data_IF_075202916447
#
_entry.id   IF_075202916447
#
_cell.length_a   1.000
_cell.length_b   1.000
_cell.length_c   1.000
_cell.angle_alpha   90.00
_cell.angle_beta   90.00
_cell.angle_gamma   90.00
#
_symmetry.space_group_name_H-M   'P 1'
#
loop_
_entity.id
_entity.type
_entity.pdbx_description
1 polymer ?
#
# COMPACT_ATOMS: atom_id res chain seq x y z
N UNK A 1 44.55 -1.50 1.03
CA UNK A 1 43.55 -0.58 0.56
C UNK A 1 43.09 -0.02 2.11
N UNK A 2 42.74 1.07 2.50
CA UNK A 2 42.33 0.70 3.68
C UNK A 2 40.51 1.42 3.31
N UNK A 3 39.58 0.74 4.24
CA UNK A 3 38.34 0.73 4.00
C UNK A 3 37.73 2.33 4.07
N UNK A 4 37.05 2.47 3.08
CA UNK A 4 35.99 3.84 3.09
C UNK A 4 35.35 3.98 4.29
N UNK A 5 35.56 5.01 4.43
CA UNK A 5 34.43 5.55 5.70
C UNK A 5 32.85 5.53 5.63
N UNK A 6 31.89 4.72 6.39
CA UNK A 6 30.98 4.92 6.46
C UNK A 6 30.15 6.17 6.29
N UNK A 7 29.13 6.47 5.19
CA UNK A 7 29.04 7.75 4.79
C UNK A 7 27.49 7.64 6.41
N UNK A 8 27.95 8.81 7.23
CA UNK A 8 26.78 9.06 8.22
C UNK A 8 25.67 9.90 7.16
N UNK A 9 24.96 8.87 7.72
CA UNK A 9 23.19 9.51 7.22
C UNK A 9 23.17 10.85 8.14
N UNK A 10 22.72 12.27 7.17
CA UNK A 10 22.32 12.92 7.85
C UNK A 10 21.05 12.94 8.52
N UNK A 11 21.03 13.81 10.05
CA UNK A 11 20.17 13.66 10.80
C UNK A 11 18.51 13.56 10.19
N UNK A 12 17.50 12.92 10.09
CA UNK A 12 16.05 13.05 9.94
C UNK A 12 15.72 14.25 10.71
N UNK A 13 14.75 14.58 9.58
CA UNK A 13 13.76 15.67 10.45
C UNK A 13 13.27 14.95 12.14
N UNK A 14 13.59 15.64 12.99
CA UNK A 14 13.24 15.20 14.60
C UNK A 14 11.99 14.71 15.03
N UNK A 15 11.72 13.28 14.62
CA UNK A 15 10.32 12.77 14.78
C UNK A 15 9.98 12.83 16.84
N UNK A 16 11.45 13.13 17.51
CA UNK A 16 11.24 13.16 19.12
C UNK A 16 10.37 14.10 19.68
N UNK A 17 10.16 14.89 19.07
CA UNK A 17 9.09 16.27 19.67
C UNK A 17 7.47 16.04 19.30
N UNK A 18 6.85 14.88 18.73
CA UNK A 18 6.01 14.55 18.45
C UNK A 18 5.03 13.66 20.14
N UNK A 19 4.95 14.39 20.69
CA UNK A 19 4.02 13.79 21.84
C UNK A 19 2.62 13.47 21.20
N UNK A 20 2.28 12.10 21.33
CA UNK A 20 1.19 11.50 21.48
C UNK A 20 -0.09 12.28 21.55
N UNK A 21 -1.20 12.71 21.13
CA UNK A 21 -2.01 13.53 21.39
C UNK A 21 -2.90 12.44 22.20
N UNK A 22 -3.51 12.38 23.86
CA UNK A 22 -3.92 11.72 24.77
C UNK A 22 -4.71 10.55 24.27
N UNK A 23 -3.79 9.78 24.74
CA UNK A 23 -4.36 8.23 24.80
C UNK A 23 -5.39 7.97 25.28
N UNK A 24 -6.63 7.51 25.10
CA UNK A 24 -8.06 7.40 25.84
C UNK A 24 -7.70 6.05 26.58
N UNK A 25 -8.27 5.73 28.23
CA UNK A 25 -7.30 4.46 28.83
C UNK A 25 -8.14 3.31 28.07
N UNK A 26 -6.83 2.86 28.43
CA UNK A 26 -6.64 1.35 27.80
C UNK A 26 -8.13 -0.12 27.97
N UNK A 27 -8.61 -0.31 26.69
CA UNK A 27 -10.07 -0.79 27.18
C UNK A 27 -9.21 -2.27 27.28
N UNK A 28 -9.88 -3.25 28.08
CA UNK A 28 -9.50 -4.74 28.76
C UNK A 28 -9.38 -5.22 27.58
N UNK A 29 -8.79 -6.18 27.35
CA UNK A 29 -8.15 -7.78 26.75
C UNK A 29 -9.21 -8.18 26.02
N UNK A 30 -10.72 -8.45 27.21
CA UNK A 30 -11.57 -9.06 26.72
C UNK A 30 -12.64 -8.44 25.76
N UNK A 31 -12.85 -6.54 25.70
CA UNK A 31 -13.42 -5.68 25.10
C UNK A 31 -12.70 -5.34 23.79
N UNK A 32 -10.73 -5.84 23.76
CA UNK A 32 -10.70 -5.66 22.58
C UNK A 32 -11.05 -6.94 21.60
N UNK A 33 -11.06 -8.14 22.42
CA UNK A 33 -11.51 -9.61 21.40
C UNK A 33 -12.84 -9.47 21.33
N UNK A 34 -13.51 -8.83 21.59
CA UNK A 34 -15.07 -8.58 21.78
C UNK A 34 -15.31 -7.70 20.39
N UNK A 35 -14.54 -6.31 20.16
CA UNK A 35 -14.46 -5.47 19.06
C UNK A 35 -13.84 -6.53 18.27
N UNK A 36 -12.63 -6.88 18.08
CA UNK A 36 -12.08 -7.94 16.37
C UNK A 36 -12.91 -8.59 16.17
N UNK A 37 -13.99 -9.97 16.90
CA UNK A 37 -15.10 -10.62 16.78
C UNK A 37 -16.23 -9.52 16.16
N UNK A 38 -16.42 -8.53 16.21
CA UNK A 38 -17.30 -7.72 15.53
C UNK A 38 -17.02 -6.97 14.45
N UNK A 39 -15.87 -6.89 14.21
CA UNK A 39 -15.19 -6.40 12.69
C UNK A 39 -15.32 -7.58 11.71
N UNK A 40 -14.63 -8.86 12.28
CA UNK A 40 -14.39 -9.99 11.92
C UNK A 40 -15.95 -10.06 10.80
N UNK A 41 -17.18 -10.42 11.91
CA UNK A 41 -18.28 -10.62 11.61
C UNK A 41 -19.13 -9.89 10.72
N UNK A 42 -18.69 -8.40 11.10
CA UNK A 42 -19.62 -7.67 9.78
C UNK A 42 -18.33 -7.32 8.56
N UNK A 43 -17.36 -7.90 8.35
CA UNK A 43 -16.83 -7.75 7.27
C UNK A 43 -16.52 -9.50 6.76
N UNK A 44 -16.96 -10.23 7.13
CA UNK A 44 -17.63 -11.91 7.02
C UNK A 44 -19.11 -11.78 5.98
N UNK A 45 -19.73 -10.40 6.42
CA UNK A 45 -21.17 -10.13 5.75
C UNK A 45 -20.84 -9.53 4.12
N UNK A 46 -19.90 -8.90 3.90
CA UNK A 46 -19.27 -7.99 2.33
C UNK A 46 -18.95 -8.99 1.94
N UNK A 47 -18.95 -9.20 0.34
CA UNK A 47 -18.63 -10.41 -0.48
C UNK A 47 -16.75 -10.36 -0.64
N UNK A 48 -16.28 -11.29 -0.62
CA UNK A 48 -14.88 -10.86 -1.08
C UNK A 48 -14.68 -12.14 -1.85
N UNK A 49 -13.30 -11.83 -2.52
CA UNK A 49 -12.90 -13.26 -3.51
C UNK A 49 -11.43 -13.10 -2.61
N UNK A 50 -11.17 -14.18 -2.15
CA UNK A 50 -9.41 -14.89 -1.87
C UNK A 50 -8.76 -14.91 -2.85
N UNK A 51 -7.94 -14.06 -3.02
CA UNK A 51 -6.80 -13.97 -3.99
C UNK A 51 -5.67 -13.99 -2.78
N UNK A 52 -5.47 -13.58 -1.33
CA UNK A 52 -4.31 -13.76 -0.33
C UNK A 52 -4.15 -14.51 0.45
N UNK A 53 -2.99 -15.17 0.47
CA UNK A 53 -2.38 -15.97 1.63
C UNK A 53 -2.66 -15.09 2.66
N UNK A 54 -3.23 -15.75 3.47
CA UNK A 54 -3.23 -14.85 5.06
C UNK A 54 -3.73 -15.89 6.06
N UNK A 55 -2.90 -15.44 7.24
CA UNK A 55 -2.02 -14.07 7.42
C UNK A 55 -0.90 -14.05 7.15
N UNK A 56 -0.82 -12.77 6.67
CA UNK A 56 1.32 -12.28 6.49
C UNK A 56 2.08 -12.60 7.40
N UNK A 57 2.98 -13.25 7.27
CA UNK A 57 4.24 -13.30 8.49
C UNK A 57 4.51 -11.85 8.99
N UNK A 58 4.70 -12.12 10.24
CA UNK A 58 5.47 -10.78 11.13
C UNK A 58 6.52 -11.47 11.57
N UNK A 59 7.40 -11.10 11.44
CA UNK A 59 8.47 -11.49 11.34
C UNK A 59 9.85 -10.26 12.47
N UNK A 60 10.81 -10.84 12.84
CA UNK A 60 11.59 -9.93 13.68
C UNK A 60 12.86 -9.55 13.06
N UNK A 61 13.32 -8.17 12.86
CA UNK A 61 14.37 -7.75 12.06
C UNK A 61 15.67 -7.35 12.88
N UNK A 62 16.41 -8.06 14.06
CA UNK A 62 17.12 -6.90 15.20
C UNK A 62 18.20 -6.78 14.14
N UNK A 63 19.21 -6.85 13.43
CA UNK A 63 19.87 -6.59 12.53
C UNK A 63 19.25 -5.34 11.84
N UNK A 64 18.27 -5.36 11.34
CA UNK A 64 17.95 -4.20 11.00
C UNK A 64 17.61 -2.80 11.56
N UNK A 65 17.15 -3.31 12.85
CA UNK A 65 16.94 -2.55 13.85
C UNK A 65 17.81 -1.31 14.41
N UNK A 66 19.47 -2.53 14.60
CA UNK A 66 20.19 -1.59 15.02
C UNK A 66 20.63 -1.01 14.06
N UNK A 67 21.12 -1.46 12.64
CA UNK A 67 21.38 -0.42 11.70
C UNK A 67 20.44 0.83 11.34
N UNK A 68 19.14 1.09 11.77
CA UNK A 68 18.33 2.16 11.47
C UNK A 68 18.57 2.81 12.91
N UNK A 69 18.91 2.38 13.88
CA UNK A 69 18.56 2.38 15.76
C UNK A 69 17.72 2.74 16.24
N UNK A 70 16.01 1.47 15.43
CA UNK A 70 14.88 1.50 16.12
C UNK A 70 15.16 0.38 17.30
N UNK A 71 14.27 0.86 18.71
CA UNK A 71 14.63 -0.49 19.73
C UNK A 71 14.32 -1.17 19.30
N UNK A 72 13.18 -1.91 19.05
CA UNK A 72 12.73 -2.98 17.78
C UNK A 72 12.42 -2.62 16.79
N UNK A 73 12.42 -4.03 15.78
CA UNK A 73 11.92 -4.12 14.64
C UNK A 73 11.20 -5.01 14.23
N UNK A 74 9.98 -5.12 14.10
CA UNK A 74 9.22 -6.45 13.44
C UNK A 74 8.75 -5.81 12.20
N UNK A 75 8.46 -6.71 11.00
CA UNK A 75 8.16 -6.32 9.27
C UNK A 75 7.19 -6.79 9.20
N UNK A 76 5.95 -6.33 9.11
CA UNK A 76 4.97 -6.96 8.71
C UNK A 76 5.09 -7.35 7.23
N UNK A 77 5.24 -8.75 6.91
CA UNK A 77 5.34 -9.05 5.24
C UNK A 77 4.17 -9.20 4.60
N UNK A 78 3.68 -8.10 4.11
CA UNK A 78 2.49 -8.17 2.83
C UNK A 78 3.00 -8.51 1.54
N UNK A 79 4.93 -8.13 1.51
CA UNK A 79 5.26 -8.67 -0.17
C UNK A 79 4.98 -10.42 -0.13
N UNK A 80 4.49 -10.88 0.97
CA UNK A 80 4.26 -12.16 0.80
C UNK A 80 3.14 -12.66 0.37
N UNK A 81 2.07 -11.87 0.24
CA UNK A 81 0.62 -12.03 0.58
C UNK A 81 0.19 -13.19 -0.80
N UNK A 82 1.29 -13.67 -1.81
CA UNK A 82 1.39 -14.83 -2.41
C UNK A 82 0.41 -14.83 -3.92
N UNK A 83 0.03 -13.50 -4.31
CA UNK A 83 -0.91 -13.43 -5.47
C UNK A 83 -0.23 -12.25 -6.54
N UNK A 84 -0.38 -12.84 -7.41
CA UNK A 84 0.62 -12.50 -8.79
C UNK A 84 1.80 -12.05 -8.34
N UNK A 85 2.89 -11.17 -8.14
CA UNK A 85 3.75 -10.64 -7.46
C UNK A 85 3.94 -10.52 -6.44
N UNK A 86 3.27 -10.87 -5.25
CA UNK A 86 2.78 -10.08 -3.77
C UNK A 86 2.48 -8.60 -3.63
N UNK A 87 2.62 -8.16 -2.66
CA UNK A 87 2.30 -6.87 -2.29
C UNK A 87 0.55 -6.26 -1.77
N UNK A 88 0.68 -5.35 -1.42
CA UNK A 88 -0.55 -4.70 -0.60
C UNK A 88 -1.94 -4.56 -1.52
N UNK A 89 -1.62 -4.74 -2.35
CA UNK A 89 -2.68 -4.76 -3.30
C UNK A 89 -4.08 -6.06 -3.99
N UNK A 90 -3.45 -7.16 -2.89
CA UNK A 90 -4.13 -7.96 -3.27
C UNK A 90 -5.42 -8.01 -1.77
N UNK A 91 -4.95 -7.50 -0.87
CA UNK A 91 -6.04 -7.05 0.26
C UNK A 91 -6.82 -6.37 -0.45
N UNK A 92 -6.45 -5.20 -0.95
CA UNK A 92 -7.99 -4.59 -1.65
C UNK A 92 -8.95 -5.39 -2.69
N UNK A 93 -8.13 -5.47 -3.74
CA UNK A 93 -8.33 -6.35 -4.53
C UNK A 93 -9.57 -7.55 -4.35
N UNK A 94 -9.11 -8.13 -3.03
CA UNK A 94 -10.19 -9.22 -2.42
C UNK A 94 -11.38 -8.99 -2.60
N UNK A 95 -11.88 -7.31 -2.18
CA UNK A 95 -13.26 -6.96 -1.79
C UNK A 95 -13.54 -6.30 -3.33
N UNK A 96 -12.81 -4.99 -3.82
CA UNK A 96 -12.94 -5.14 -5.01
C UNK A 96 -13.65 -5.47 -6.63
N UNK A 97 -13.29 -6.81 -6.61
CA UNK A 97 -13.51 -7.59 -7.33
C UNK A 97 -14.61 -8.45 -7.10
N UNK A 98 -14.93 -9.04 -5.50
CA UNK A 98 -15.73 -9.22 -5.40
C UNK A 98 -17.00 -8.11 -5.29
N UNK A 99 -17.16 -7.17 -5.12
CA UNK A 99 -17.92 -5.68 -5.57
C UNK A 99 -18.19 -5.60 -7.12
N UNK A 100 -17.43 -5.65 -7.65
CA UNK A 100 -17.45 -5.58 -8.71
C UNK A 100 -18.07 -6.59 -9.87
N UNK A 101 -18.07 -8.06 -9.00
CA UNK A 101 -19.30 -9.34 -9.12
C UNK A 101 -20.27 -9.41 -8.95
N UNK A 102 -20.53 -8.76 -7.63
CA UNK A 102 -21.62 -8.62 -7.11
C UNK A 102 -22.92 -7.13 -7.84
N UNK A 103 -21.90 -6.53 -8.26
CA UNK A 103 -22.47 -5.24 -9.44
C UNK A 103 -23.06 -6.07 -10.98
N UNK A 104 -22.42 -7.41 -11.24
CA UNK A 104 -22.86 -7.68 -12.41
C UNK A 104 -21.92 -7.52 -13.39
N UNK A 105 -19.98 -6.49 -13.22
CA UNK A 105 -19.44 -6.13 -14.19
C UNK A 105 -19.55 -7.16 -15.17
N UNK A 106 -18.86 -7.16 -16.53
CA UNK A 106 -18.00 -7.95 -16.67
C UNK A 106 -16.29 -6.98 -17.07
N UNK A 107 -16.02 -6.11 -16.92
CA UNK A 107 -14.41 -5.20 -17.08
C UNK A 107 -14.51 -5.00 -15.55
N UNK A 108 -13.34 -4.77 -15.36
CA UNK A 108 -12.38 -4.46 -14.63
C UNK A 108 -11.82 -3.16 -15.13
N UNK A 109 -12.37 -1.60 -14.99
CA UNK A 109 -11.37 -0.84 -15.53
C UNK A 109 -10.82 0.06 -14.02
N UNK A 110 -9.21 0.65 -14.44
CA UNK A 110 -8.88 1.17 -13.47
C UNK A 110 -7.22 2.13 -14.41
N UNK A 111 -6.65 2.90 -13.36
CA UNK A 111 -5.58 3.26 -14.28
C UNK A 111 -4.84 3.52 -13.55
N UNK A 112 -3.26 4.58 -13.66
CA UNK A 112 -1.89 4.69 -13.06
C UNK A 112 -1.17 5.18 -14.09
N UNK A 113 0.52 5.32 -13.98
CA UNK A 113 1.53 5.00 -14.33
C UNK A 113 1.49 4.05 -15.46
N UNK A 114 2.67 3.47 -16.24
CA UNK A 114 2.96 2.35 -16.79
C UNK A 114 3.51 1.40 -15.37
N UNK A 115 4.30 1.96 -15.03
CA UNK A 115 4.74 0.98 -13.58
C UNK A 115 4.17 0.38 -13.08
N UNK A 116 2.93 0.97 -12.51
CA UNK A 116 1.49 0.94 -11.43
C UNK A 116 1.90 -0.65 -11.20
N UNK A 117 2.14 -1.28 -10.05
CA UNK A 117 1.71 -2.26 -9.59
C UNK A 117 0.20 -2.25 -9.26
N UNK A 118 -0.69 -1.64 -9.15
CA UNK A 118 -1.92 -1.82 -8.77
C UNK A 118 -2.74 -2.03 -10.16
N UNK A 119 -2.31 -0.84 -11.24
CA UNK A 119 -2.78 -1.77 -13.02
C UNK A 119 -2.26 -3.42 -12.59
N UNK A 120 -0.77 -3.82 -12.51
CA UNK A 120 -0.89 -4.91 -12.94
C UNK A 120 -1.43 -6.34 -12.01
N UNK A 121 -1.46 -5.73 -10.75
CA UNK A 121 -2.44 -6.71 -9.93
C UNK A 121 -4.01 -6.87 -10.40
N UNK A 122 -4.68 -5.49 -10.97
CA UNK A 122 -6.02 -5.64 -11.08
C UNK A 122 -5.99 -6.92 -12.30
N UNK A 123 -5.24 -6.44 -13.24
CA UNK A 123 -5.11 -7.79 -14.35
C UNK A 123 -4.96 -8.59 -13.89
N UNK A 124 -4.13 -9.21 -13.10
CA UNK A 124 -4.49 -10.39 -12.62
C UNK A 124 -5.34 -10.78 -11.71
N UNK A 125 -5.87 -10.08 -11.11
CA UNK A 125 -7.43 -10.55 -10.52
C UNK A 125 -8.55 -10.36 -11.53
N UNK A 126 -8.25 -9.83 -12.68
CA UNK A 126 -9.56 -9.55 -13.19
C UNK A 126 -9.35 -10.95 -14.45
N UNK A 127 -8.09 -11.44 -14.67
CA UNK A 127 -8.03 -12.35 -15.41
C UNK A 127 -8.31 -14.52 -14.26
N UNK A 128 -8.26 -13.91 -13.14
CA UNK A 128 -8.36 -14.93 -12.20
C UNK A 128 -9.66 -14.67 -11.88
N UNK A 129 -10.83 -14.00 -11.88
CA UNK A 129 -12.28 -13.71 -11.43
C UNK A 129 -13.20 -14.02 -12.79
N UNK A 130 -12.35 -14.35 -14.17
CA UNK A 130 -12.85 -14.22 -15.57
C UNK A 130 -13.66 -13.06 -15.99
N UNK A 131 -12.97 -12.02 -15.23
CA UNK A 131 -13.41 -10.79 -15.95
C UNK A 131 -12.59 -10.19 -17.15
N UNK A 132 -12.95 -8.85 -17.85
CA UNK A 132 -11.88 -8.33 -18.55
C UNK A 132 -11.28 -6.95 -18.01
N UNK A 133 -10.37 -6.72 -18.41
CA UNK A 133 -9.63 -5.47 -17.73
C UNK A 133 -9.30 -4.34 -18.75
N UNK A 134 -9.52 -3.13 -18.76
CA UNK A 134 -8.99 -1.97 -19.04
C UNK A 134 -8.16 -1.18 -18.05
N UNK A 135 -6.81 -0.77 -18.67
CA UNK A 135 -5.82 -0.03 -17.87
C UNK A 135 -6.58 1.28 -18.77
N UNK A 136 -6.34 2.57 -17.70
CA UNK A 136 -5.96 3.57 -18.57
C UNK A 136 -4.28 4.33 -18.17
N UNK A 137 -3.94 4.29 -18.78
CA UNK A 137 -2.05 4.47 -18.38
C UNK A 137 -1.64 5.84 -18.80
N UNK A 138 -1.07 6.76 -18.14
CA UNK A 138 -0.54 7.82 -18.19
C UNK A 138 0.37 8.07 -19.01
N UNK A 139 1.08 8.71 -20.36
CA UNK A 139 1.93 8.81 -20.80
C UNK A 139 1.25 8.39 -22.76
N UNK A 140 2.26 7.87 -23.71
CA UNK A 140 2.13 7.06 -24.87
C UNK A 140 2.43 5.69 -24.82
N UNK A 141 1.71 5.30 -25.64
CA UNK A 141 2.76 4.10 -26.47
C UNK A 141 4.19 4.31 -26.69
N UNK A 142 5.06 3.55 -26.24
CA UNK A 142 6.16 3.71 -26.75
C UNK A 142 6.24 3.62 -27.89
N UNK A 143 6.62 4.12 -29.32
CA UNK A 143 6.90 3.96 -30.75
C UNK A 143 8.42 3.58 -30.92
N UNK A 144 9.04 1.81 -31.13
CA UNK A 144 10.52 1.70 -31.50
C UNK A 144 10.72 2.64 -32.80
N UNK A 145 12.42 3.10 -32.38
CA UNK A 145 13.17 4.08 -32.90
C UNK A 145 13.21 2.75 -34.26
N UNK A 146 13.51 3.65 -35.58
CA UNK A 146 14.11 2.97 -36.20
C UNK A 146 15.32 1.52 -36.23
N UNK A 147 15.46 0.74 -35.75
CA UNK A 147 16.51 -0.43 -35.88
C UNK A 147 16.63 -0.82 -34.33
N UNK A 148 15.37 -0.24 -33.93
CA UNK A 148 15.63 -0.85 -32.11
C UNK A 148 14.17 -2.08 -32.67
N UNK A 149 14.56 -3.79 -31.68
CA UNK A 149 13.56 -4.41 -32.00
C UNK A 149 12.24 -4.22 -31.27
N UNK A 150 11.87 -5.00 -31.43
CA UNK A 150 10.11 -5.21 -30.85
C UNK A 150 10.45 -3.70 -29.17
N UNK A 151 9.39 -3.17 -29.34
CA UNK A 151 9.29 -1.82 -27.90
C UNK A 151 9.46 -2.43 -26.84
N UNK A 152 10.44 -2.66 -26.39
CA UNK A 152 10.70 -2.65 -25.25
C UNK A 152 9.29 -2.98 -23.84
N UNK A 153 9.02 -3.39 -23.19
CA UNK A 153 8.00 -3.25 -22.34
C UNK A 153 8.22 -1.94 -21.76
N UNK A 154 7.13 -1.20 -21.59
CA UNK A 154 6.92 0.06 -20.31
C UNK A 154 7.11 0.04 -19.49
N UNK A 155 8.03 -0.92 -18.69
CA UNK A 155 8.11 -1.47 -17.46
C UNK A 155 7.63 -3.21 -17.13
N UNK A 156 8.10 -3.83 -16.02
CA UNK A 156 7.72 -4.96 -16.10
C UNK A 156 6.20 -5.13 -15.67
N UNK A 157 5.16 -4.14 -14.78
CA UNK A 157 4.06 -3.82 -14.47
C UNK A 157 3.10 -4.11 -15.40
N UNK A 158 3.56 -3.29 -16.57
CA UNK A 158 2.46 -3.09 -17.73
C UNK A 158 2.87 -3.98 -18.88
N UNK A 159 4.07 -4.59 -18.79
CA UNK A 159 4.26 -6.32 -19.01
C UNK A 159 3.33 -7.84 -19.10
N UNK A 160 3.71 -7.84 -17.84
CA UNK A 160 2.78 -8.50 -16.86
C UNK A 160 1.24 -8.08 -17.42
N UNK A 161 1.02 -6.76 -16.90
CA UNK A 161 -0.69 -6.69 -17.11
C UNK A 161 -1.37 -7.41 -18.26
N UNK A 162 -0.39 -6.90 -19.53
CA UNK A 162 -0.81 -7.61 -21.18
C UNK A 162 -0.70 -8.72 -21.21
N UNK A 163 0.31 -9.73 -20.28
CA UNK A 163 0.38 -11.08 -20.74
C UNK A 163 -0.66 -11.56 -19.89
N UNK A 164 -1.76 -10.59 -18.66
CA UNK A 164 -2.62 -11.11 -18.05
C UNK A 164 -3.95 -10.67 -19.23
N UNK A 165 -3.96 -10.37 -20.12
CA UNK A 165 -4.68 -10.15 -21.13
C UNK A 165 -5.57 -8.27 -20.67
N UNK A 166 -4.95 -7.44 -20.47
CA UNK A 166 -5.35 -6.30 -19.63
C UNK A 166 -5.22 -5.20 -21.07
N UNK A 167 -6.19 -4.59 -21.84
CA UNK A 167 -6.46 -3.85 -22.88
C UNK A 167 -5.63 -1.74 -22.26
N UNK A 168 -5.08 -1.89 -22.76
CA UNK A 168 -4.19 -0.59 -22.56
C UNK A 168 -4.94 0.57 -23.34
N UNK A 169 -5.40 1.50 -22.78
CA UNK A 169 -5.57 2.99 -23.38
C UNK A 169 -5.07 4.15 -22.86
N UNK A 170 -3.96 4.84 -23.83
CA UNK A 170 -3.41 5.96 -22.91
C UNK A 170 -4.11 6.75 -23.10
N UNK A 171 -3.12 8.13 -22.34
CA UNK A 171 -4.12 9.23 -21.95
C UNK A 171 -3.12 10.43 -23.21
N UNK A 172 -2.01 10.37 -23.33
CA UNK A 172 -2.02 10.92 -24.48
C UNK A 172 -0.54 11.94 -23.85
N UNK A 173 -0.74 12.00 -22.46
CA UNK A 173 0.32 12.91 -21.44
C UNK A 173 0.87 12.26 -20.28
N UNK A 174 1.84 12.28 -20.01
CA UNK A 174 2.58 11.83 -19.08
C UNK A 174 2.39 12.19 -17.76
N UNK A 175 1.02 12.89 -17.80
CA UNK A 175 0.53 13.71 -15.95
C UNK A 175 -0.33 12.97 -15.52
N UNK A 176 -0.03 12.46 -14.41
CA UNK A 176 -0.84 11.11 -13.89
C UNK A 176 -2.21 11.84 -13.54
N UNK A 177 -2.64 12.93 -13.54
CA UNK A 177 -4.01 13.79 -13.16
C UNK A 177 -4.47 13.18 -14.29
N UNK A 178 -4.20 13.49 -15.69
CA UNK A 178 -5.04 13.06 -16.69
C UNK A 178 -5.81 11.89 -17.03
N UNK A 179 -5.18 10.51 -16.26
CA UNK A 179 -5.54 9.14 -15.74
C UNK A 179 -7.17 9.22 -15.46
N UNK A 180 -7.09 10.34 -13.90
CA UNK A 180 -8.99 10.73 -13.71
C UNK A 180 -10.16 11.03 -14.40
N UNK A 181 -9.30 11.89 -14.97
CA UNK A 181 -9.89 12.48 -16.27
C UNK A 181 -10.43 11.82 -17.39
N UNK A 182 -9.41 11.24 -17.95
CA UNK A 182 -10.35 9.62 -18.69
C UNK A 182 -10.66 8.66 -18.31
N UNK A 183 -10.53 7.69 -16.63
CA UNK A 183 -11.70 6.88 -16.49
C UNK A 183 -12.91 7.00 -16.71
N UNK A 184 -13.54 8.13 -16.31
CA UNK A 184 -15.22 8.17 -16.99
C UNK A 184 -15.35 8.00 -18.63
N UNK A 185 -14.18 8.78 -18.77
CA UNK A 185 -14.59 8.63 -20.91
C UNK A 185 -14.13 7.18 -20.98
N UNK A 186 -13.33 6.19 -20.61
CA UNK A 186 -13.21 5.13 -20.76
C UNK A 186 -14.02 4.22 -20.57
N UNK A 187 -14.89 4.58 -19.05
CA UNK A 187 -15.80 3.88 -18.63
C UNK A 187 -17.54 3.84 -19.57
N UNK A 188 -17.78 5.41 -19.91
CA UNK A 188 -18.86 5.05 -20.77
C UNK A 188 -18.37 5.12 -22.25
N UNK A 189 -17.15 4.91 -22.90
CA UNK A 189 -17.31 4.11 -24.07
C UNK A 189 -16.79 2.06 -23.99
N UNK A 190 -16.79 2.03 -22.97
CA UNK A 190 -17.04 0.38 -22.87
C UNK A 190 -18.95 0.25 -22.90
N UNK A 191 -19.25 0.85 -21.61
CA UNK A 191 -20.47 0.86 -21.70
C UNK A 191 -21.85 1.11 -22.68
N UNK A 192 -21.21 2.44 -23.67
CA UNK A 192 -21.75 2.32 -25.31
C UNK A 192 -21.18 1.05 -26.39
N UNK A 193 -20.11 0.41 -25.60
CA UNK A 193 -19.97 -1.31 -26.29
C UNK A 193 -20.72 -2.70 -25.94
N UNK A 194 -21.68 -1.85 -24.89
CA UNK A 194 -22.46 -3.15 -24.37
C UNK A 194 -21.62 -4.07 -23.45
N UNK A 195 -20.31 -3.27 -22.96
CA UNK A 195 -19.85 -3.57 -21.49
C UNK A 195 -20.88 -3.12 -20.22
N UNK A 196 -20.37 -3.65 -19.25
CA UNK A 196 -20.31 -3.65 -17.58
C UNK A 196 -19.08 -3.55 -16.99
N UNK A 197 -18.62 -1.83 -16.99
CA UNK A 197 -17.26 -1.64 -16.50
C UNK A 197 -17.94 -0.95 -15.03
N UNK A 198 -16.91 -1.73 -14.60
CA UNK A 198 -16.67 -1.55 -12.99
C UNK A 198 -15.34 -1.00 -12.76
N UNK A 199 -15.41 1.03 -12.39
CA UNK A 199 -14.77 1.53 -12.60
C UNK A 199 -13.82 1.91 -11.02
N UNK A 200 -12.75 1.11 -10.74
CA UNK A 200 -11.70 1.15 -9.50
C UNK A 200 -10.85 2.53 -9.83
N UNK A 201 -10.79 3.39 -8.92
CA UNK A 201 -9.82 4.58 -8.81
C UNK A 201 -8.18 4.08 -8.50
N UNK A 202 -7.76 5.27 -8.89
CA UNK A 202 -5.94 4.85 -8.94
C UNK A 202 -5.74 4.18 -7.67
N UNK A 203 -5.31 3.40 -7.86
CA UNK A 203 -4.56 2.16 -6.73
C UNK A 203 -5.32 1.60 -6.10
N UNK A 204 -6.74 1.52 -5.96
CA UNK A 204 -7.88 1.01 -5.35
C UNK A 204 -8.26 1.50 -4.34
N UNK A 205 -8.33 2.98 -4.33
CA UNK A 205 -8.39 3.53 -2.53
C UNK A 205 -9.74 4.30 -2.99
N UNK A 206 -10.44 3.31 -1.97
CA UNK A 206 -11.82 3.15 -1.68
C UNK A 206 -12.28 2.69 -0.40
N UNK A 207 -13.60 2.93 0.38
CA UNK A 207 -14.07 2.34 1.33
C UNK A 207 -13.79 0.83 1.22
N UNK A 208 -14.67 0.06 0.27
CA UNK A 208 -14.48 -1.02 0.31
C UNK A 208 -13.00 -1.82 0.14
N UNK A 209 -12.43 -1.44 -0.36
CA UNK A 209 -11.08 -2.02 -0.80
C UNK A 209 -10.36 -1.60 0.68
N UNK A 210 -10.36 -0.57 1.14
CA UNK A 210 -10.10 -0.65 2.67
C UNK A 210 -10.35 -1.84 3.62
N UNK A 211 -11.30 -1.89 3.45
CA UNK A 211 -11.79 -3.56 4.42
C UNK A 211 -10.79 -3.96 4.30
N UNK A 212 -10.04 -4.76 3.17
CA UNK A 212 -9.45 -5.76 3.10
C UNK A 212 -7.72 -5.11 4.27
N UNK A 213 -7.80 -3.79 4.72
CA UNK A 213 -6.59 -3.43 5.48
C UNK A 213 -7.34 -3.39 6.66
N UNK A 214 -9.10 -2.82 7.47
CA UNK A 214 -9.24 -2.89 8.25
C UNK A 214 -9.28 -4.26 8.80
N UNK A 215 -9.66 -5.65 8.28
CA UNK A 215 -8.96 -7.12 8.60
C UNK A 215 -7.60 -6.95 9.02
N UNK A 216 -6.81 -6.68 8.39
CA UNK A 216 -4.95 -7.08 8.34
C UNK A 216 -5.11 -6.08 9.95
N UNK A 217 -5.28 -5.22 10.44
CA UNK A 217 -5.44 -4.74 11.81
C UNK A 217 -5.35 -5.49 12.51
N UNK A 218 -6.42 -6.62 12.64
CA UNK A 218 -6.77 -7.40 13.54
C UNK A 218 -6.08 -8.51 14.12
N UNK A 219 -5.79 -9.04 12.09
CA UNK A 219 -4.10 -9.82 12.20
C UNK A 219 -2.97 -9.38 12.57
N UNK A 220 -2.61 -7.72 12.33
CA UNK A 220 -1.14 -7.83 13.43
C UNK A 220 -1.72 -7.53 14.90
N UNK A 221 -2.87 -7.47 15.16
CA UNK A 221 -3.05 -7.21 16.42
C UNK A 221 -3.07 -8.59 17.25
N UNK A 222 -3.55 -10.23 16.93
CA UNK A 222 -3.13 -10.85 17.22
C UNK A 222 -1.90 -11.24 17.22
N UNK A 223 -1.35 -10.90 15.95
CA UNK A 223 0.12 -11.49 16.14
C UNK A 223 1.22 -10.43 17.03
N UNK A 224 1.19 -9.29 17.36
CA UNK A 224 1.26 -8.84 18.46
C UNK A 224 1.37 -9.44 20.16
N UNK A 225 0.12 -9.53 20.09
CA UNK A 225 -0.17 -10.52 20.93
C UNK A 225 0.78 -11.88 21.51
N UNK A 226 1.04 -11.93 20.38
CA UNK A 226 2.11 -13.44 20.38
C UNK A 226 3.76 -13.49 20.18
N UNK A 227 3.81 -11.94 20.43
CA UNK A 227 5.28 -11.51 20.44
C UNK A 227 5.73 -10.83 21.97
N UNK A 228 4.71 -10.48 22.84
CA UNK A 228 4.82 -10.03 23.76
C UNK A 228 4.82 -8.65 24.06
N UNK A 229 4.80 -7.74 23.35
CA UNK A 229 4.92 -6.55 23.13
C UNK A 229 3.88 -5.74 23.73
N UNK A 230 3.85 -5.14 24.98
CA UNK A 230 2.64 -4.01 25.38
C UNK A 230 1.76 -3.22 24.65
N UNK A 231 0.57 -2.69 24.68
CA UNK A 231 -0.15 -2.20 24.02
C UNK A 231 0.59 -0.61 24.47
N UNK A 232 0.65 -0.03 23.14
CA UNK A 232 0.50 1.52 22.89
C UNK A 232 2.21 2.15 22.98
N UNK A 233 2.60 1.05 23.12
CA UNK A 233 4.41 1.17 22.56
C UNK A 233 5.02 1.21 21.58
N UNK A 234 3.74 0.83 20.47
CA UNK A 234 4.58 0.31 19.04
C UNK A 234 4.67 1.20 18.17
N UNK A 235 5.08 1.66 17.27
CA UNK A 235 4.99 2.62 16.10
C UNK A 235 4.71 1.33 14.95
N UNK A 236 3.51 1.82 14.10
CA UNK A 236 3.27 1.14 13.12
C UNK A 236 3.50 1.99 12.15
N UNK A 237 4.70 1.36 11.06
CA UNK A 237 4.68 2.58 10.16
C UNK A 237 4.45 1.62 8.86
N UNK A 238 3.65 2.77 7.97
CA UNK A 238 3.20 2.20 6.61
C UNK A 238 3.68 3.21 5.90
N UNK A 239 4.33 2.97 4.55
CA UNK A 239 4.33 3.15 3.27
C UNK A 239 3.01 3.48 2.34
N UNK A 240 3.17 4.95 2.19
CA UNK A 240 1.57 5.51 1.71
C UNK A 240 1.48 6.21 0.12
N UNK A 241 0.93 5.87 -0.70
CA UNK A 241 1.06 6.36 -2.02
C UNK A 241 -0.52 6.74 -2.04
N UNK A 242 -1.32 6.19 -2.68
CA UNK A 242 -3.20 5.97 -2.58
C UNK A 242 -4.10 6.65 -1.27
N UNK A 243 -3.20 6.04 -0.14
CA UNK A 243 -4.37 6.09 1.05
C UNK A 243 -4.86 5.40 1.45
N UNK A 244 -5.17 4.36 0.75
CA UNK A 244 -6.33 2.97 1.10
C UNK A 244 -5.55 1.82 1.71
N UNK A 245 -4.10 1.53 2.33
CA UNK A 245 -3.54 1.09 2.76
C UNK A 245 -4.13 1.06 3.88
N UNK A 246 -3.45 2.92 4.20
CA UNK A 246 -3.61 3.51 5.67
C UNK A 246 -4.19 3.64 5.91
N UNK A 247 -5.88 4.10 5.08
CA UNK A 247 -7.18 4.29 5.56
C UNK A 247 -8.33 3.08 6.51
N UNK A 248 -7.41 2.16 5.92
CA UNK A 248 -7.70 0.56 6.08
C UNK A 248 -7.38 0.19 7.44
N UNK A 249 -5.93 0.69 7.76
CA UNK A 249 -5.32 0.03 8.49
C UNK A 249 -6.09 1.26 9.69
N UNK A 250 -6.30 2.70 9.82
CA UNK A 250 -6.87 3.27 10.59
C UNK A 250 -8.34 3.21 10.87
N UNK A 251 -8.92 2.83 10.18
CA UNK A 251 -10.19 2.07 10.07
C UNK A 251 -10.00 0.93 11.61
N UNK A 252 -9.67 0.07 11.27
CA UNK A 252 -9.18 -1.23 12.27
C UNK A 252 -8.27 -0.98 13.31
N UNK A 253 -8.03 0.59 13.69
CA UNK A 253 -6.65 0.64 15.12
C UNK A 253 -8.26 1.57 15.38
N UNK A 254 -9.21 2.03 14.86
CA UNK A 254 -10.39 2.80 15.88
C UNK A 254 -11.11 1.81 16.44
N UNK A 255 -11.23 0.61 15.70
CA UNK A 255 -12.42 -0.41 15.62
C UNK A 255 -11.35 -1.69 17.23
N UNK A 256 -10.25 -1.27 17.12
CA UNK A 256 -9.82 -2.27 18.01
C UNK A 256 -8.84 -1.03 19.52
N UNK A 257 -9.67 0.29 19.12
CA UNK A 257 -9.28 1.24 20.66
C UNK A 257 -8.15 1.27 21.13
N UNK A 258 -7.57 2.09 19.61
CA UNK A 258 -6.26 2.46 19.10
C UNK A 258 -5.13 1.99 19.83
N UNK A 259 -4.74 0.78 19.65
CA UNK A 259 -3.57 -0.02 20.85
C UNK A 259 -2.61 0.56 19.91
N UNK A 260 -2.08 1.03 18.93
CA UNK A 260 -0.62 1.64 18.26
C UNK A 260 -0.74 2.66 18.25
N UNK A 261 0.65 3.48 18.24
CA UNK A 261 0.97 4.71 17.12
C UNK A 261 0.79 4.36 15.85
N UNK A 262 -0.03 5.08 14.84
CA UNK A 262 -0.28 4.78 13.65
C UNK A 262 0.19 5.99 12.69
N UNK A 263 1.40 5.17 11.97
CA UNK A 263 1.99 6.63 10.95
C UNK A 263 1.81 6.16 9.76
N UNK A 264 1.62 6.88 8.84
CA UNK A 264 1.82 6.97 6.96
C UNK A 264 2.90 7.89 7.04
N UNK A 265 3.88 7.13 5.84
CA UNK A 265 5.02 7.74 5.20
C UNK A 265 4.35 7.97 3.86
N UNK A 266 4.35 9.05 3.47
CA UNK A 266 3.37 9.47 2.08
C UNK A 266 4.42 9.81 0.84
N UNK A 267 5.03 9.18 0.09
CA UNK A 267 5.63 9.16 -1.01
C UNK A 267 4.73 9.87 -2.32
N UNK A 268 3.87 9.99 -2.55
CA UNK A 268 3.25 10.91 -3.53
C UNK A 268 2.73 12.21 -3.39
N UNK A 269 2.09 12.61 -1.96
CA UNK A 269 1.43 13.78 -1.54
C UNK A 269 1.98 14.45 -0.68
N UNK A 270 1.90 15.88 -0.57
CA UNK A 270 2.20 16.32 0.83
C UNK A 270 1.07 15.71 1.72
N UNK A 271 1.31 16.09 3.40
CA UNK A 271 0.48 15.30 4.05
C UNK A 271 -0.65 15.88 4.49
N UNK A 272 -0.76 17.85 4.20
CA UNK A 272 -2.27 18.06 3.77
C UNK A 272 -3.13 17.73 3.05
N UNK A 273 -2.90 16.84 1.71
CA UNK A 273 -3.38 16.46 1.07
C UNK A 273 -4.06 15.22 0.87
N UNK A 274 -2.87 14.38 1.23
CA UNK A 274 -3.08 13.32 1.91
C UNK A 274 -4.26 12.54 3.19
N UNK A 275 -3.93 13.04 4.04
CA UNK A 275 -5.16 13.09 5.63
C UNK A 275 -6.45 13.33 5.16
N UNK A 276 -7.03 14.62 4.35
CA UNK A 276 -8.01 14.46 4.50
C UNK A 276 -8.51 13.28 3.67
N UNK A 277 -8.11 12.92 2.75
CA UNK A 277 -8.57 11.78 2.24
C UNK A 277 -8.19 10.47 2.83
N UNK A 278 -7.49 9.81 3.11
CA UNK A 278 -7.15 9.20 4.31
C UNK A 278 -8.00 9.13 5.36
N UNK A 279 -8.80 10.05 5.77
CA UNK A 279 -10.10 9.61 6.49
C UNK A 279 -11.23 9.63 6.20
N UNK A 280 -11.19 10.66 4.69
CA UNK A 280 -12.78 10.06 3.91
C UNK A 280 -12.80 8.45 3.71
N UNK A 281 -11.65 7.97 3.41
CA UNK A 281 -11.57 6.27 2.98
C UNK A 281 -11.53 5.61 4.24
N UNK A 282 -11.19 5.96 5.33
CA UNK A 282 -11.59 5.05 6.69
C UNK A 282 -12.86 5.00 7.03
N UNK A 283 -13.58 6.80 7.03
CA UNK A 283 -15.12 7.21 7.67
C UNK A 283 -16.26 6.08 6.21
N UNK A 284 -15.62 5.76 5.00
CA UNK A 284 -16.18 4.88 3.95
C UNK A 284 -16.38 3.43 5.00
N UNK A 285 -15.39 3.10 4.80
CA UNK A 285 -14.67 2.03 5.57
C UNK A 285 -15.55 1.93 6.78
N UNK A 286 -15.64 2.45 8.00
CA UNK A 286 -16.27 2.06 9.26
C UNK A 286 -17.72 1.90 8.96
N UNK A 287 -17.98 2.86 7.86
CA UNK A 287 -19.42 2.69 7.11
C UNK A 287 -19.91 2.00 7.01
N UNK A 288 -19.12 1.10 5.89
CA UNK A 288 -19.49 -0.39 5.53
C UNK A 288 -19.40 -1.50 6.59
N UNK A 289 -18.45 -1.37 8.03
CA UNK A 289 -18.60 -2.03 8.46
C UNK A 289 -19.59 -1.54 9.97
N UNK A 290 -20.32 -1.02 9.71
CA UNK A 290 -21.90 -0.97 10.16
C UNK A 290 -21.42 -0.45 11.85
N UNK A 291 -20.54 0.94 11.93
CA UNK A 291 -20.17 1.52 12.95
C UNK A 291 -20.15 2.72 12.71
N UNK A 292 -20.49 3.73 13.81
CA UNK A 292 -20.46 4.98 14.25
C UNK A 292 -19.32 5.93 14.64
N UNK A 293 -17.84 4.87 14.64
CA UNK A 293 -16.81 5.89 14.67
C UNK A 293 -16.74 6.50 13.64
N UNK A 294 -15.80 7.76 13.56
CA UNK A 294 -15.72 8.43 12.66
C UNK A 294 -14.02 8.98 12.79
N UNK A 295 -13.29 8.89 11.93
CA UNK A 295 -12.09 8.80 12.30
C UNK A 295 -11.27 10.43 12.06
N UNK A 296 -10.82 11.06 12.96
CA UNK A 296 -10.01 12.38 12.92
C UNK A 296 -8.72 12.90 12.88
N UNK A 297 -8.06 13.74 12.55
CA UNK A 297 -6.94 13.94 11.86
C UNK A 297 -5.43 13.27 13.27
N UNK A 298 -6.29 13.70 14.70
CA UNK A 298 -5.02 13.04 15.40
C UNK A 298 -5.12 11.53 15.70
N UNK A 299 -5.83 10.87 14.47
CA UNK A 299 -5.78 9.66 14.80
C UNK A 299 -5.06 9.04 13.85
N UNK A 300 -4.08 9.34 13.14
CA UNK A 300 -3.01 9.24 12.55
C UNK A 300 -2.39 10.23 12.08
N UNK A 301 -1.09 9.83 12.22
CA UNK A 301 0.72 11.02 11.85
C UNK A 301 0.80 10.63 10.58
N UNK A 302 0.73 11.33 9.77
CA UNK A 302 1.16 11.22 8.25
C UNK A 302 2.45 12.35 8.18
N UNK A 303 3.67 11.39 7.33
CA UNK A 303 4.91 12.34 7.35
C UNK A 303 5.53 12.42 5.88
N UNK A 304 6.09 13.56 5.17
CA UNK A 304 6.65 13.50 3.53
C UNK A 304 7.58 12.70 3.75
N UNK A 305 6.84 11.68 2.76
CA UNK A 305 8.35 10.97 2.12
C UNK A 305 8.69 11.46 0.94
N UNK A 306 8.02 11.96 0.59
CA UNK A 306 7.96 12.16 -1.21
C UNK A 306 9.82 12.40 -1.73
N UNK A 307 10.57 13.03 -1.08
CA UNK A 307 11.90 13.27 -1.20
C UNK A 307 12.28 14.25 -2.37
N UNK A 308 13.10 14.19 -3.08
CA UNK A 308 13.25 14.88 -4.39
C UNK A 308 11.40 14.77 -5.37
N UNK A 309 10.96 13.31 -5.24
CA UNK A 309 9.20 14.13 -5.92
C UNK A 309 8.90 12.13 -5.87
N UNK A 310 7.89 12.24 -6.63
CA UNK A 310 7.02 10.84 -6.42
C UNK A 310 8.33 10.32 -7.57
N UNK A 311 7.80 8.69 -7.52
CA UNK A 311 8.29 7.98 -8.28
C UNK A 311 9.93 8.13 -8.67
N UNK A 312 10.39 9.05 -7.71
CA UNK A 312 12.07 9.21 -8.09
C UNK A 312 12.41 8.82 -6.81
N UNK A 313 13.78 8.06 -6.88
CA UNK A 313 14.33 7.53 -5.47
C UNK A 313 14.77 8.53 -4.85
N UNK A 314 15.07 8.55 -3.38
CA UNK A 314 15.55 9.23 -2.22
C UNK A 314 17.24 8.64 -2.08
N UNK A 315 17.94 9.58 -1.58
CA UNK A 315 19.20 8.90 -1.04
C UNK A 315 19.10 8.32 -0.11
N UNK A 316 18.45 8.91 1.19
CA UNK A 316 18.26 7.83 2.25
C UNK A 316 17.40 7.23 2.24
N UNK A 317 16.58 6.56 1.19
CA UNK A 317 15.73 5.01 1.15
C UNK A 317 16.96 4.67 0.03
N UNK A 318 17.54 4.93 -0.48
CA UNK A 318 18.56 3.81 -0.78
C UNK A 318 19.42 2.97 0.04
N UNK A 319 20.13 4.18 0.59
CA UNK A 319 20.81 3.40 1.71
C UNK A 319 19.72 2.80 3.21
N UNK A 320 18.50 3.29 3.32
CA UNK A 320 17.80 2.05 4.48
C UNK A 320 17.53 0.86 3.10
N UNK A 321 17.32 1.01 2.34
CA UNK A 321 17.19 -0.32 1.69
C UNK A 321 18.33 -1.39 1.21
N UNK A 322 19.44 -0.65 0.94
CA UNK A 322 20.64 -1.43 1.20
C UNK A 322 20.99 -2.54 2.68
N UNK A 323 20.62 -1.44 3.59
CA UNK A 323 20.53 -1.86 5.30
C UNK A 323 19.53 -3.03 5.38
N UNK A 324 18.26 -2.95 4.55
CA UNK A 324 17.16 -4.15 4.37
C UNK A 324 18.03 -5.34 4.04
N UNK A 325 18.49 -5.19 2.68
CA UNK A 325 19.00 -5.79 1.98
C UNK A 325 20.26 -6.55 2.89
N UNK A 326 20.89 -6.21 3.11
CA UNK A 326 22.30 -6.82 3.72
C UNK A 326 21.93 -7.01 5.16
N UNK A 327 21.24 -6.96 6.13
CA UNK A 327 21.28 -7.09 7.51
C UNK A 327 19.72 -8.31 7.79
N UNK A 328 18.55 -8.11 6.81
CA UNK A 328 17.83 -8.80 6.85
C UNK A 328 17.31 -9.38 5.59
N UNK A 329 17.52 -9.41 4.30
CA UNK A 329 17.18 -10.30 3.56
C UNK A 329 16.31 -9.80 2.67
N UNK A 330 15.45 -8.21 2.39
CA UNK A 330 14.52 -7.50 2.29
C UNK A 330 14.84 -7.20 1.25
N UNK A 331 13.83 -7.07 -0.23
CA UNK A 331 14.41 -6.08 -1.07
C UNK A 331 12.70 -5.37 -0.80
N UNK A 332 13.33 -4.08 -0.81
CA UNK A 332 12.32 -2.83 -0.94
C UNK A 332 12.39 -1.78 -2.49
N UNK A 333 11.34 -1.35 -2.64
CA UNK A 333 11.52 -0.39 -3.65
C UNK A 333 11.12 0.71 -3.49
N UNK A 334 12.23 1.29 -4.68
CA UNK A 334 12.90 2.64 -3.80
C UNK A 334 11.49 4.13 -4.62
N UNK A 335 10.17 3.62 -4.47
CA UNK A 335 9.42 4.52 -4.23
C UNK A 335 8.73 4.67 -2.92
N UNK A 336 8.41 4.09 -2.57
CA UNK A 336 7.14 3.49 -1.40
C UNK A 336 7.77 2.84 -0.11
N UNK A 337 8.71 1.55 -0.34
CA UNK A 337 9.29 0.99 0.53
C UNK A 337 10.09 1.43 1.29
N UNK A 338 11.33 1.41 0.81
CA UNK A 338 12.57 2.23 1.28
C UNK A 338 12.29 3.65 1.58
N UNK A 339 11.40 4.43 0.94
CA UNK A 339 11.41 5.84 1.80
C UNK A 339 10.90 5.76 3.20
N UNK A 340 9.62 4.81 3.22
CA UNK A 340 9.22 4.95 4.66
C UNK A 340 10.06 4.52 6.13
N UNK A 341 11.15 3.22 5.29
CA UNK A 341 12.16 2.68 6.09
C UNK A 341 12.95 3.44 6.60
N UNK A 342 13.31 4.45 5.67
CA UNK A 342 14.56 5.55 5.84
C UNK A 342 13.78 6.38 7.21
N UNK A 343 12.45 6.49 7.19
CA UNK A 343 12.11 7.27 8.40
C UNK A 343 11.54 6.77 9.69
N UNK A 344 11.63 5.48 10.13
CA UNK A 344 11.50 5.01 11.07
C UNK A 344 11.81 5.92 12.05
N UNK A 345 10.84 5.94 13.47
CA UNK A 345 11.44 6.76 14.63
C UNK A 345 12.40 5.90 15.47
N UNK A 346 13.99 6.46 16.07
CA UNK A 346 14.50 5.93 16.34
C UNK A 346 14.44 5.86 17.92
N UNK A 347 14.80 4.42 18.34
CA UNK A 347 14.74 4.14 20.04
C UNK A 347 13.13 3.71 20.24
N UNK A 348 12.34 3.72 19.33
CA UNK A 348 10.97 3.19 19.45
C UNK A 348 10.95 1.21 18.93
N UNK A 349 9.71 0.69 19.44
CA UNK A 349 9.46 -0.36 19.07
C UNK A 349 8.30 -0.17 17.64
N UNK A 350 9.09 -0.93 16.63
CA UNK A 350 8.63 -0.19 14.99
C UNK A 350 7.48 -1.48 14.87
N UNK A 351 6.44 -1.61 14.28
CA UNK A 351 6.20 -2.49 13.14
C UNK A 351 6.56 -1.85 11.29
N UNK A 352 7.13 -2.06 10.53
CA UNK A 352 7.19 -1.65 9.49
C UNK A 352 6.13 -2.28 8.46
N UNK A 353 5.50 -1.72 7.63
CA UNK A 353 4.52 -2.94 6.88
C UNK A 353 5.29 -2.47 5.66
N UNK A 354 5.91 -3.80 5.43
CA UNK A 354 6.16 -4.00 3.90
C UNK A 354 4.88 -4.23 2.85
N UNK A 355 4.77 -2.86 2.21
CA UNK A 355 3.80 -3.38 0.91
C UNK A 355 3.95 -3.71 -0.54
N UNK A 356 4.88 -4.76 -0.44
CA UNK A 356 5.78 -5.23 -1.65
C UNK A 356 6.30 -4.25 -2.57
N UNK A 357 6.10 -4.62 -4.12
CA UNK A 357 6.75 -3.55 -4.91
C UNK A 357 8.24 -4.48 -5.49
N UNK A 358 8.26 -5.18 -5.67
CA UNK A 358 8.97 -6.51 -6.20
C UNK A 358 9.29 -5.91 -7.51
N UNK A 359 8.35 -5.52 -8.19
CA UNK A 359 8.89 -5.27 -9.78
C UNK A 359 9.19 -3.73 -9.93
N UNK A 360 9.09 -2.83 -8.66
CA UNK A 360 9.69 -1.80 -9.13
C UNK A 360 11.12 -2.20 -8.57
N UNK A 361 11.54 -2.80 -7.86
CA UNK A 361 12.81 -3.51 -7.41
C UNK A 361 13.43 -4.13 -8.22
N UNK A 362 13.61 -4.63 -9.24
CA UNK A 362 14.42 -5.66 -10.31
C UNK A 362 14.38 -4.60 -11.04
N UNK A 363 13.30 -4.07 -11.67
CA UNK A 363 13.70 -2.53 -12.77
C UNK A 363 14.90 -1.80 -12.11
N UNK A 364 14.39 -1.18 -10.97
CA UNK A 364 16.06 -0.65 -10.63
C UNK A 364 17.26 -0.76 -10.41
N UNK A 365 17.04 -2.45 -10.12
CA UNK A 365 18.42 -3.16 -10.13
C UNK A 365 18.91 -3.25 -11.45
N UNK A 366 18.34 -3.27 -12.73
CA UNK A 366 18.99 -3.50 -13.83
C UNK A 366 19.32 -2.18 -14.69
N UNK A 367 19.17 -1.32 -13.79
CA UNK A 367 19.72 0.22 -14.20
C UNK A 367 20.69 0.42 -13.70
N UNK A 368 21.39 0.16 -12.66
CA UNK A 368 22.73 0.34 -12.10
C UNK A 368 23.70 -0.34 -12.63
N UNK A 369 24.47 0.37 -12.80
CA UNK A 369 25.65 -0.11 -13.98
C UNK A 369 26.94 -1.31 -13.25
#
# INVERSE_FOLDING_TARGET
MAPSPAARIPASADLAGLAAPGAAPPESAAAVSATAGSLLAAAAALPRTRLAVLPTPLVPAPGLAEALGAGSLLVKRDDLTGFAFGGNKARLLEFLVAGALADGADTLLTGGAATSNFCAATAAAARRAGLRCELVIAGHPRRPEAGEGLPGPAGPALALARSWGASVRWTGTPDRDSVDAHLPVAAADLAARGRRPYLIPRGGATGLGAVGYALAATELQEQLAGHGTGRGDVTVVVPTGSGGTLAGLLAGHLLLGRPWTLTGCSASRPPQAIVPRVLSLAGECLRLLKTDQEPRPDDVTVVDARGPGHGLPSPDGLAAAEQAMRTAGLMLDPVYTAKALALLPRGRDVVFWHTGGVLDTVAAAEEQP
#
